data_IF_227056530977
#
_entry.id   IF_227056530977
#
_cell.length_a   1.000
_cell.length_b   1.000
_cell.length_c   1.000
_cell.angle_alpha   90.00
_cell.angle_beta   90.00
_cell.angle_gamma   90.00
#
_symmetry.space_group_name_H-M   'P 1'
#
loop_
_entity.id
_entity.type
_entity.pdbx_description
1 polymer ?
#
# COMPACT_ATOMS: atom_id res chain seq x y z
N UNK A 1 -43.73 15.64 -16.33
CA UNK A 1 -43.56 15.72 -16.30
C UNK A 1 -42.98 15.25 -15.85
N UNK A 2 -41.96 15.49 -16.13
CA UNK A 2 -41.28 15.11 -15.37
C UNK A 2 -40.66 14.29 -15.11
N UNK A 3 -40.61 14.69 -14.81
CA UNK A 3 -39.44 14.65 -14.27
C UNK A 3 -39.03 13.96 -14.26
N UNK A 4 -38.99 14.20 -13.81
CA UNK A 4 -38.31 13.96 -13.43
C UNK A 4 -37.56 13.29 -13.85
N UNK A 5 -36.91 13.43 -13.27
CA UNK A 5 -36.55 13.06 -13.26
C UNK A 5 -35.48 12.79 -12.99
N UNK A 6 -35.49 12.56 -13.27
CA UNK A 6 -34.65 12.07 -12.62
C UNK A 6 -34.00 12.22 -12.68
N UNK A 7 -33.54 12.01 -12.32
CA UNK A 7 -33.16 12.00 -11.94
C UNK A 7 -32.63 11.64 -11.59
N UNK A 8 -31.79 11.56 -11.17
CA UNK A 8 -31.33 11.30 -10.63
C UNK A 8 -30.05 11.04 -10.51
N UNK A 9 -31.03 11.03 -10.29
CA UNK A 9 -30.10 10.40 -9.75
C UNK A 9 -29.15 9.64 -9.98
N UNK A 10 -28.81 10.07 -10.43
CA UNK A 10 -28.36 9.51 -10.33
C UNK A 10 -27.43 9.35 -9.54
N UNK A 11 -27.14 9.39 -9.76
CA UNK A 11 -26.09 9.42 -9.10
C UNK A 11 -25.59 8.91 -8.53
N UNK A 12 -25.83 9.32 -7.80
CA UNK A 12 -25.67 8.53 -7.19
C UNK A 12 -24.39 8.19 -7.50
N UNK A 13 -24.16 8.38 -7.47
CA UNK A 13 -23.22 7.22 -7.35
C UNK A 13 -22.55 7.28 -7.27
N UNK A 14 -22.60 8.03 -6.57
CA UNK A 14 -21.91 7.78 -7.03
C UNK A 14 -20.96 7.32 -6.22
N UNK A 15 -20.25 7.18 -6.52
CA UNK A 15 -19.10 6.32 -6.13
C UNK A 15 -18.46 7.19 -5.54
N UNK A 16 -18.03 7.18 -4.24
CA UNK A 16 -16.94 6.68 -3.70
C UNK A 16 -16.03 7.05 -4.67
N UNK A 17 -15.51 7.62 -4.64
CA UNK A 17 -14.37 7.67 -4.83
C UNK A 17 -13.68 7.22 -4.00
N UNK A 18 -13.40 6.04 -3.78
CA UNK A 18 -12.50 5.43 -3.14
C UNK A 18 -11.57 6.63 -2.87
N UNK A 19 -11.52 7.12 -1.96
CA UNK A 19 -10.67 8.05 -1.25
C UNK A 19 -9.67 7.87 -1.67
N UNK A 20 -8.83 8.14 -2.39
CA UNK A 20 -7.36 8.21 -2.74
C UNK A 20 -7.10 8.31 -1.32
N UNK A 21 -6.56 7.44 -0.72
CA UNK A 21 -5.61 7.69 0.21
C UNK A 21 -4.57 8.77 0.08
N UNK A 22 -4.49 9.52 1.44
CA UNK A 22 -3.44 10.56 0.90
C UNK A 22 -1.89 10.63 0.75
N UNK A 23 -0.82 10.65 0.32
CA UNK A 23 -0.11 10.46 0.21
C UNK A 23 1.01 10.44 1.49
N UNK A 24 1.67 8.72 1.65
CA UNK A 24 2.35 9.83 3.13
C UNK A 24 3.34 10.04 2.90
N UNK A 25 3.90 10.90 3.83
CA UNK A 25 5.37 10.98 3.86
C UNK A 25 6.45 10.31 3.90
N UNK A 26 6.32 8.91 4.52
CA UNK A 26 7.26 8.06 4.50
C UNK A 26 6.76 6.82 4.67
N UNK A 27 7.12 6.45 3.40
CA UNK A 27 6.70 4.38 3.26
C UNK A 27 7.59 3.50 3.23
N UNK A 28 7.00 2.75 4.37
CA UNK A 28 8.24 1.55 4.31
C UNK A 28 7.67 0.32 3.72
N UNK A 29 8.49 0.01 2.77
CA UNK A 29 8.51 -1.42 1.86
C UNK A 29 9.26 -2.50 2.72
N UNK A 30 8.20 -3.45 2.89
CA UNK A 30 8.17 -4.26 3.99
C UNK A 30 8.66 -5.96 3.31
N UNK A 31 9.85 -6.26 3.25
CA UNK A 31 9.56 -7.71 2.61
C UNK A 31 9.65 -8.65 3.87
N UNK A 32 8.40 -10.14 4.13
CA UNK A 32 9.27 -10.57 5.20
C UNK A 32 9.78 -11.48 5.09
N UNK A 33 9.99 -12.42 6.12
CA UNK A 33 11.33 -13.22 5.95
C UNK A 33 10.64 -14.71 5.53
N UNK A 34 11.46 -15.56 4.51
CA UNK A 34 11.26 -16.59 4.16
C UNK A 34 10.32 -17.74 5.12
N UNK A 35 8.95 -18.32 4.92
CA UNK A 35 7.87 -18.67 5.41
C UNK A 35 7.05 -17.95 6.70
N UNK A 36 7.51 -17.08 6.72
CA UNK A 36 6.43 -16.10 7.11
C UNK A 36 5.54 -16.35 6.58
N UNK A 37 4.37 -15.46 7.28
CA UNK A 37 3.06 -15.45 7.05
C UNK A 37 3.07 -14.09 6.53
N UNK A 38 1.51 -13.82 4.97
CA UNK A 38 1.86 -12.86 4.37
C UNK A 38 1.61 -11.62 5.40
N UNK A 39 1.88 -10.23 5.21
CA UNK A 39 1.54 -9.03 5.53
C UNK A 39 2.70 -8.41 6.39
N UNK A 40 2.89 -7.79 7.21
CA UNK A 40 3.94 -7.63 7.63
C UNK A 40 4.25 -7.61 9.06
N UNK A 41 3.37 -8.40 9.65
CA UNK A 41 3.82 -9.31 10.36
C UNK A 41 4.23 -8.63 11.52
N UNK A 42 4.35 -9.03 13.01
CA UNK A 42 4.96 -8.29 14.30
C UNK A 42 5.95 -7.46 13.61
N UNK A 43 6.79 -8.18 13.23
CA UNK A 43 8.39 -7.41 13.22
C UNK A 43 7.67 -6.06 12.46
N UNK A 44 7.14 -6.85 11.37
CA UNK A 44 7.21 -5.35 10.34
C UNK A 44 6.45 -4.28 11.16
N UNK A 45 5.29 -5.14 12.23
CA UNK A 45 4.56 -3.75 12.72
C UNK A 45 5.01 -2.47 13.61
N UNK A 46 6.59 -3.66 14.28
CA UNK A 46 7.11 -3.29 15.46
C UNK A 46 7.64 -1.72 14.76
N UNK A 47 8.54 -2.39 13.28
CA UNK A 47 9.16 -1.51 12.82
C UNK A 47 8.80 -0.04 12.63
N UNK A 48 7.31 -0.32 12.51
CA UNK A 48 6.85 1.09 11.61
C UNK A 48 6.76 2.01 12.97
N UNK A 49 6.14 1.29 13.89
CA UNK A 49 5.48 2.06 14.82
C UNK A 49 6.60 2.56 15.65
N UNK A 50 8.26 2.39 15.88
CA UNK A 50 9.31 2.79 16.10
C UNK A 50 9.28 3.68 14.89
N UNK A 51 9.55 3.78 13.99
CA UNK A 51 9.74 4.80 12.79
C UNK A 51 8.58 5.69 13.03
N UNK A 52 7.18 5.63 13.29
CA UNK A 52 6.53 6.81 13.33
C UNK A 52 6.68 7.48 15.11
N UNK A 53 7.12 7.25 15.78
CA UNK A 53 7.69 7.48 17.23
C UNK A 53 9.09 8.62 16.91
N UNK A 54 9.72 8.33 15.92
CA UNK A 54 10.61 8.87 15.51
C UNK A 54 10.63 10.23 14.56
N UNK A 55 9.78 10.54 13.72
CA UNK A 55 9.78 11.31 12.71
C UNK A 55 8.73 12.33 12.80
N UNK A 56 8.32 12.53 13.97
CA UNK A 56 7.46 14.02 14.17
C UNK A 56 6.29 14.24 13.67
N UNK A 57 5.60 14.84 12.84
CA UNK A 57 4.44 14.76 12.14
C UNK A 57 4.47 14.55 11.01
N UNK A 58 5.40 14.05 10.28
CA UNK A 58 5.26 12.97 9.28
C UNK A 58 4.54 11.49 9.04
N UNK A 59 3.97 11.50 8.20
CA UNK A 59 3.23 10.64 8.50
C UNK A 59 3.79 8.83 7.77
N UNK A 60 3.59 7.96 8.20
CA UNK A 60 4.10 6.90 7.61
C UNK A 60 3.28 5.77 7.32
N UNK A 61 3.12 5.41 6.02
CA UNK A 61 2.42 4.28 5.47
C UNK A 61 3.74 2.70 5.92
N UNK A 62 2.67 1.69 5.14
CA UNK A 62 4.00 0.93 4.97
C UNK A 62 2.68 -0.39 3.86
N UNK A 63 3.77 -0.70 3.02
CA UNK A 63 3.15 -1.99 2.12
C UNK A 63 4.37 -3.06 2.60
N UNK A 64 3.15 -4.01 2.48
CA UNK A 64 4.01 -5.48 2.05
C UNK A 64 4.48 -5.93 1.36
N UNK A 65 5.33 -6.60 0.91
CA UNK A 65 6.09 -6.95 -0.56
C UNK A 65 5.01 -7.75 -0.55
N UNK A 66 4.30 -8.22 -1.93
CA UNK A 66 3.97 -9.46 -2.56
C UNK A 66 4.36 -10.43 -2.65
N UNK A 67 4.79 -11.25 -2.41
CA UNK A 67 6.11 -12.05 -2.81
C UNK A 67 5.84 -13.68 -2.48
N UNK A 68 6.43 -14.90 -2.77
CA UNK A 68 5.78 -15.94 -2.05
C UNK A 68 6.54 -16.55 -0.75
N UNK A 69 7.92 -15.58 -0.60
CA UNK A 69 8.62 -15.76 0.46
C UNK A 69 8.82 -17.31 0.95
N UNK A 70 9.56 -18.22 -0.20
CA UNK A 70 9.92 -19.35 0.00
C UNK A 70 10.72 -20.03 -0.06
N UNK A 71 11.53 -21.34 -0.28
CA UNK A 71 12.57 -21.82 0.42
C UNK A 71 13.28 -21.66 -1.34
N UNK A 72 12.40 -21.45 -2.09
CA UNK A 72 13.46 -21.53 -3.62
C UNK A 72 13.22 -20.27 -3.59
N UNK A 73 14.58 -20.04 -3.34
CA UNK A 73 15.27 -18.74 -3.20
C UNK A 73 15.44 -18.05 -4.60
N UNK A 74 15.60 -19.10 -5.57
CA UNK A 74 15.59 -18.62 -6.79
C UNK A 74 14.83 -18.08 -7.78
N UNK A 75 13.34 -18.32 -7.24
CA UNK A 75 12.54 -17.60 -7.79
C UNK A 75 11.61 -16.93 -6.73
N UNK A 76 11.63 -17.37 -5.39
CA UNK A 76 11.20 -16.36 -4.70
C UNK A 76 11.77 -14.59 -4.62
N UNK A 77 13.25 -14.75 -4.28
CA UNK A 77 13.61 -13.62 -4.66
C UNK A 77 13.41 -12.47 -5.52
N UNK A 78 13.52 -13.17 -6.57
CA UNK A 78 13.25 -12.06 -7.77
C UNK A 78 12.07 -11.52 -7.93
N UNK A 79 10.99 -12.59 -7.69
CA UNK A 79 9.71 -12.20 -7.35
C UNK A 79 9.78 -10.97 -6.47
N UNK A 80 10.17 -11.22 -5.40
CA UNK A 80 10.06 -10.01 -4.16
C UNK A 80 10.57 -8.71 -4.35
N UNK A 81 11.62 -8.81 -5.12
CA UNK A 81 12.55 -7.84 -5.76
C UNK A 81 11.77 -7.15 -6.70
N UNK A 82 10.77 -7.48 -7.52
CA UNK A 82 10.54 -6.95 -8.52
C UNK A 82 8.67 -6.31 -8.30
N UNK A 83 8.12 -6.80 -7.10
CA UNK A 83 6.95 -6.61 -6.34
C UNK A 83 7.77 -4.60 -5.84
N UNK A 84 8.51 -5.38 -5.09
CA UNK A 84 8.96 -3.91 -4.29
C UNK A 84 9.68 -2.86 -5.08
N UNK A 85 10.02 -3.41 -6.67
CA UNK A 85 10.72 -2.17 -7.36
C UNK A 85 9.10 -1.41 -7.81
N UNK A 86 7.83 -2.77 -8.18
CA UNK A 86 7.22 -1.88 -9.01
C UNK A 86 6.41 -1.03 -7.61
N UNK A 87 6.81 -1.03 -6.76
CA UNK A 87 5.56 -0.61 -6.26
C UNK A 87 6.50 0.85 -5.76
N UNK A 88 7.84 0.93 -5.33
CA UNK A 88 8.91 2.12 -5.62
C UNK A 88 7.89 3.04 -6.89
N UNK A 89 7.84 2.26 -8.34
CA UNK A 89 7.75 2.79 -9.19
C UNK A 89 6.33 3.84 -8.98
N UNK A 90 5.71 2.96 -8.51
CA UNK A 90 3.94 3.15 -8.28
C UNK A 90 4.08 4.24 -7.25
N UNK A 91 4.99 4.80 -6.22
CA UNK A 91 4.62 6.08 -5.28
C UNK A 91 5.55 6.86 -6.03
N UNK A 92 6.38 6.63 -6.84
CA UNK A 92 7.10 7.40 -7.48
C UNK A 92 6.43 8.76 -8.78
N UNK A 93 5.01 7.68 -8.99
CA UNK A 93 3.96 8.21 -10.36
C UNK A 93 3.10 8.38 -9.53
N UNK A 94 2.52 8.38 -8.72
CA UNK A 94 1.31 8.78 -7.53
C UNK A 94 1.59 9.86 -6.67
N UNK A 95 2.61 9.82 -5.78
CA UNK A 95 3.28 10.24 -5.10
C UNK A 95 4.59 11.10 -4.93
N UNK A 96 4.65 11.75 -5.77
CA UNK A 96 6.07 12.40 -6.17
C UNK A 96 6.86 12.93 -5.07
N UNK A 97 6.32 13.55 -4.08
CA UNK A 97 6.52 14.52 -3.18
C UNK A 97 6.71 13.48 -1.59
#
# INVERSE_FOLDING_TARGET
MCAAVSVPLAVPFAMPVAAAQPCPDIEVIFARGTGAPAGLGWLGDEFVESLRGKVGDRTVGAYAVNYPASFDFDTSAPAGAADAAGRVRYMADNCPD
#
